data_IF_084854609628
#
_entry.id   IF_084854609628
#
_cell.length_a   1.000
_cell.length_b   1.000
_cell.length_c   1.000
_cell.angle_alpha   90.00
_cell.angle_beta   90.00
_cell.angle_gamma   90.00
#
_symmetry.space_group_name_H-M   'P 1'
#
loop_
_entity.id
_entity.type
_entity.pdbx_description
1 polymer ?
#
# COMPACT_ATOMS: atom_id res chain seq x y z
N UNK A 1 -19.08 11.51 7.31
CA UNK A 1 -18.85 12.41 8.59
C UNK A 1 -18.15 12.03 9.55
N UNK A 2 -16.97 12.23 9.89
CA UNK A 2 -16.46 11.45 11.09
C UNK A 2 -17.12 12.26 12.74
N UNK A 3 -17.32 11.38 13.57
CA UNK A 3 -18.43 12.37 14.89
C UNK A 3 -18.75 14.05 14.30
N UNK A 4 -19.32 13.70 13.33
CA UNK A 4 -20.44 15.25 13.25
C UNK A 4 -19.62 16.49 12.83
N UNK A 5 -18.10 16.79 13.39
CA UNK A 5 -17.92 17.73 12.60
C UNK A 5 -16.97 17.72 11.98
N UNK A 6 -16.24 16.48 11.82
CA UNK A 6 -14.85 16.63 10.59
C UNK A 6 -15.16 15.65 9.55
N UNK A 7 -15.02 16.57 8.69
CA UNK A 7 -15.14 16.04 7.11
C UNK A 7 -13.67 14.91 6.64
N UNK A 8 -14.11 13.92 5.70
CA UNK A 8 -13.14 13.42 5.12
C UNK A 8 -12.87 13.90 3.71
N UNK A 9 -11.92 14.35 3.05
CA UNK A 9 -11.07 15.41 2.15
C UNK A 9 -10.74 14.13 1.79
N UNK A 10 -10.65 14.59 0.21
CA UNK A 10 -10.37 13.83 -0.88
C UNK A 10 -10.46 12.31 -1.02
N UNK A 11 -9.71 11.42 -1.59
CA UNK A 11 -9.85 10.03 -1.15
C UNK A 11 -9.12 9.20 -0.59
N UNK A 12 -9.02 8.50 0.37
CA UNK A 12 -8.25 7.60 1.22
C UNK A 12 -7.49 6.51 0.53
N UNK A 13 -6.83 6.66 0.61
CA UNK A 13 -5.26 6.20 -0.45
C UNK A 13 -4.68 5.06 0.70
N UNK A 14 -4.37 3.72 0.47
CA UNK A 14 -4.03 2.49 0.52
C UNK A 14 -2.99 2.31 -0.37
N UNK A 15 -1.59 2.14 0.29
CA UNK A 15 -0.21 2.27 -0.67
C UNK A 15 0.68 1.02 -0.09
N UNK A 16 0.73 -0.18 -1.01
CA UNK A 16 1.45 -1.28 -0.44
C UNK A 16 3.04 -1.23 -0.82
N UNK A 17 3.91 -1.71 -0.22
CA UNK A 17 5.13 -1.58 -0.88
C UNK A 17 5.40 -3.49 -0.71
N UNK A 18 5.75 -4.19 -1.45
CA UNK A 18 6.27 -5.44 -1.42
C UNK A 18 7.63 -5.86 -2.51
N UNK A 19 8.41 -6.79 -1.66
CA UNK A 19 9.68 -7.31 -2.37
C UNK A 19 10.01 -8.76 -3.14
N UNK A 20 10.78 -8.55 -4.02
CA UNK A 20 10.66 -9.75 -5.07
C UNK A 20 10.90 -10.73 -4.25
N UNK A 21 10.24 -12.39 -5.30
CA UNK A 21 10.55 -13.66 -4.93
C UNK A 21 11.84 -13.66 -5.28
N UNK A 22 12.71 -14.58 -4.21
CA UNK A 22 14.23 -14.78 -4.63
C UNK A 22 14.79 -13.67 -3.79
N UNK A 23 14.77 -12.70 -2.80
CA UNK A 23 15.35 -11.52 -2.57
C UNK A 23 16.47 -12.24 -1.18
N UNK A 24 15.98 -13.10 -0.77
CA UNK A 24 16.78 -13.86 -0.19
C UNK A 24 17.65 -15.07 -0.30
N UNK A 25 18.87 -15.25 0.27
CA UNK A 25 19.46 -16.66 -0.19
C UNK A 25 19.44 -18.00 0.60
N UNK A 26 18.68 -18.32 0.25
CA UNK A 26 18.04 -19.68 0.95
C UNK A 26 19.48 -20.86 0.61
N UNK A 27 19.37 -21.53 2.24
CA UNK A 27 20.77 -22.26 1.76
C UNK A 27 20.71 -24.01 1.15
N UNK A 28 21.38 -24.24 0.31
CA UNK A 28 21.80 -25.59 -0.28
C UNK A 28 20.73 -26.81 -0.05
N UNK A 29 21.19 -26.81 0.93
CA UNK A 29 20.37 -28.18 1.94
C UNK A 29 19.18 -28.00 1.60
N UNK A 30 18.19 -26.98 1.66
CA UNK A 30 16.82 -26.36 1.91
C UNK A 30 15.88 -26.18 0.44
N UNK A 31 17.24 -26.06 -0.70
CA UNK A 31 16.57 -25.16 -2.20
C UNK A 31 15.43 -26.40 -2.48
N UNK A 32 15.31 -27.32 -2.13
CA UNK A 32 14.02 -28.25 -3.11
C UNK A 32 12.74 -28.13 -2.05
N UNK A 33 12.86 -28.01 -0.83
CA UNK A 33 12.08 -27.41 0.15
C UNK A 33 11.07 -25.52 0.05
N UNK A 34 11.94 -24.95 -0.04
CA UNK A 34 11.63 -23.70 0.50
C UNK A 34 12.26 -22.98 -1.28
N UNK A 35 11.12 -22.99 -2.28
CA UNK A 35 11.18 -22.59 -3.66
C UNK A 35 10.76 -20.91 -3.65
N UNK A 36 10.26 -20.30 -2.57
CA UNK A 36 10.15 -18.76 -2.38
C UNK A 36 10.94 -18.02 -1.09
N UNK A 37 11.21 -17.18 -1.62
CA UNK A 37 12.05 -16.36 -0.19
C UNK A 37 11.65 -15.18 -0.59
N UNK A 38 11.24 -13.98 0.47
CA UNK A 38 11.03 -12.94 0.49
C UNK A 38 11.87 -12.38 1.39
N UNK A 39 13.24 -11.19 1.22
CA UNK A 39 13.68 -10.94 2.58
C UNK A 39 13.33 -9.52 3.07
N UNK A 40 13.65 -9.00 4.22
CA UNK A 40 13.82 -7.63 4.30
C UNK A 40 13.61 -6.04 3.31
N UNK A 41 12.36 -5.14 3.77
CA UNK A 41 12.81 -4.10 2.84
C UNK A 41 13.69 -3.72 2.36
N UNK A 42 14.22 -3.44 1.05
CA UNK A 42 15.43 -2.83 0.92
C UNK A 42 14.83 -2.16 -0.71
N UNK A 43 14.92 -0.74 -0.33
CA UNK A 43 14.79 -0.45 -2.42
C UNK A 43 15.32 -1.09 -3.26
N UNK A 44 16.41 -1.52 -3.10
CA UNK A 44 16.94 -2.42 -4.25
C UNK A 44 16.55 -3.31 -4.96
N UNK A 45 15.80 -4.24 -3.75
CA UNK A 45 14.68 -5.41 -3.95
C UNK A 45 13.12 -5.49 -4.27
N UNK A 46 12.72 -3.99 -3.91
CA UNK A 46 11.45 -3.57 -3.74
C UNK A 46 10.92 -4.00 -5.40
N UNK A 47 9.69 -4.95 -5.60
CA UNK A 47 8.97 -5.52 -6.54
C UNK A 47 8.58 -4.19 -7.17
N UNK A 48 8.41 -3.79 -8.32
CA UNK A 48 8.02 -2.72 -9.38
C UNK A 48 7.53 -3.54 -10.30
N UNK A 49 7.25 -5.33 -10.42
CA UNK A 49 6.49 -5.89 -11.47
C UNK A 49 5.07 -5.82 -11.52
N UNK A 50 4.16 -5.72 -12.11
CA UNK A 50 2.49 -5.56 -12.49
C UNK A 50 2.32 -6.84 -11.70
N UNK A 51 1.03 -6.86 -10.87
CA UNK A 51 0.52 -8.88 -10.76
C UNK A 51 -0.66 -8.53 -10.79
N UNK A 52 -1.12 -10.10 -10.63
CA UNK A 52 -2.25 -9.91 -10.90
C UNK A 52 -3.08 -9.55 -12.57
N UNK A 53 -4.78 -9.83 -12.65
CA UNK A 53 -4.76 -9.80 -14.63
C UNK A 53 -6.01 -8.29 -14.16
N UNK A 54 -5.45 -7.27 -13.39
CA UNK A 54 -5.95 -5.86 -13.82
C UNK A 54 -5.62 -5.06 -13.99
N UNK A 55 -5.28 -4.34 -15.23
CA UNK A 55 -5.00 -2.86 -15.73
C UNK A 55 -4.94 -1.80 -14.66
N UNK A 56 -5.17 -1.79 -13.20
CA UNK A 56 -5.36 -0.69 -12.62
C UNK A 56 -5.05 -0.62 -11.50
N UNK A 57 -4.44 1.02 -10.84
CA UNK A 57 -3.69 1.12 -10.16
C UNK A 57 -3.22 0.37 -9.00
N UNK A 58 -4.03 -0.33 -8.43
CA UNK A 58 -4.25 -1.28 -7.48
C UNK A 58 -2.85 -2.55 -7.39
N UNK A 59 -2.63 -2.91 -9.35
CA UNK A 59 -1.80 -3.73 -9.70
C UNK A 59 -0.43 -3.58 -10.42
N UNK A 60 -0.36 -2.18 -10.91
CA UNK A 60 0.97 -1.43 -11.52
C UNK A 60 1.09 -0.53 -10.62
N UNK A 61 2.61 -1.06 -10.17
CA UNK A 61 3.65 -0.03 -9.77
C UNK A 61 3.54 1.42 -10.18
N UNK A 62 3.69 2.23 -9.51
CA UNK A 62 4.10 3.35 -9.81
C UNK A 62 4.99 4.25 -8.82
N UNK A 63 5.58 5.30 -9.54
CA UNK A 63 7.31 5.96 -9.07
C UNK A 63 6.51 7.03 -7.74
N UNK A 64 7.29 7.24 -6.74
CA UNK A 64 7.29 8.21 -5.96
C UNK A 64 7.11 9.73 -6.82
N UNK A 65 7.51 9.96 -8.15
CA UNK A 65 7.31 11.12 -8.16
C UNK A 65 5.68 11.12 -9.27
N UNK A 66 5.69 10.00 -9.49
CA UNK A 66 4.24 10.06 -10.05
C UNK A 66 2.94 9.94 -9.01
N UNK A 67 3.32 9.49 -7.49
CA UNK A 67 2.46 9.51 -6.49
C UNK A 67 2.32 10.97 -5.97
N UNK A 68 3.19 11.77 -5.52
CA UNK A 68 4.02 12.59 -5.30
C UNK A 68 4.10 12.61 -4.15
N UNK A 69 4.73 11.32 -3.50
CA UNK A 69 5.19 10.76 -2.16
C UNK A 69 6.65 10.95 -2.15
N UNK A 70 6.64 10.93 -0.86
CA UNK A 70 8.05 10.98 -0.32
C UNK A 70 8.26 9.91 0.57
N UNK A 71 9.58 9.23 0.64
CA UNK A 71 9.64 8.24 1.37
C UNK A 71 9.10 8.51 2.82
N UNK A 72 8.81 7.03 3.55
CA UNK A 72 8.00 7.05 4.71
C UNK A 72 9.05 6.24 5.49
N UNK A 73 9.50 6.70 6.81
CA UNK A 73 9.67 6.18 7.91
C UNK A 73 8.99 5.12 9.02
N UNK A 74 9.49 4.32 8.70
CA UNK A 74 8.54 3.30 9.90
C UNK A 74 9.69 2.98 10.90
N UNK A 75 9.11 2.42 11.74
CA UNK A 75 9.90 1.80 13.07
C UNK A 75 11.29 0.94 12.78
N UNK A 76 11.13 0.09 11.98
CA UNK A 76 12.16 -1.16 10.97
C UNK A 76 12.68 -0.95 10.09
N UNK A 77 12.31 0.15 9.04
CA UNK A 77 12.79 0.78 8.16
C UNK A 77 12.38 1.59 6.98
N UNK A 78 13.31 2.52 6.33
CA UNK A 78 12.24 3.38 5.71
C UNK A 78 12.01 2.96 4.22
N UNK A 79 10.41 3.26 3.81
CA UNK A 79 9.85 2.86 2.98
C UNK A 79 9.65 3.82 1.73
N UNK A 80 10.19 3.46 0.71
CA UNK A 80 10.28 4.60 -0.88
C UNK A 80 8.94 5.28 -0.52
N UNK A 81 9.03 6.32 -1.83
CA UNK A 81 7.81 6.76 -1.99
C UNK A 81 6.82 6.41 -2.78
N UNK A 82 7.13 5.50 -3.13
CA UNK A 82 6.87 4.47 -4.79
C UNK A 82 5.41 3.35 -4.09
N UNK A 83 5.03 2.49 -5.48
CA UNK A 83 4.12 1.61 -4.76
C UNK A 83 2.97 1.18 -5.26
N UNK A 84 2.04 0.30 -5.07
CA UNK A 84 0.76 -0.08 -5.65
C UNK A 84 -0.24 0.56 -5.09
N UNK A 85 -1.26 1.32 -4.93
CA UNK A 85 -2.25 2.22 -5.04
C UNK A 85 -3.45 1.66 -4.91
N UNK A 86 -4.28 1.57 -4.17
CA UNK A 86 -5.91 1.30 -4.06
C UNK A 86 -7.18 2.70 -3.26
N UNK A 87 -7.65 3.84 -4.36
CA UNK A 87 -7.69 4.61 -3.41
C UNK A 87 -9.69 4.23 -2.86
N UNK A 88 -10.08 4.57 -2.08
CA UNK A 88 -11.39 4.49 -1.52
C UNK A 88 -12.24 5.79 -2.01
N UNK A 89 -13.58 5.71 -2.08
CA UNK A 89 -14.57 6.26 -2.17
C UNK A 89 -14.69 7.01 -1.02
N UNK A 90 -15.64 8.55 -0.93
CA UNK A 90 -15.62 9.24 0.11
C UNK A 90 -16.80 8.79 0.98
N UNK A 91 -18.27 9.12 0.58
CA UNK A 91 -19.59 8.69 0.69
C UNK A 91 -20.20 7.61 0.55
N UNK A 92 -19.29 6.73 -0.56
CA UNK A 92 -19.85 4.98 -0.60
C UNK A 92 -19.11 4.15 0.03
N UNK A 93 -19.87 3.78 1.14
CA UNK A 93 -19.50 2.81 1.97
C UNK A 93 -19.37 1.07 1.07
N UNK A 94 -20.55 1.24 0.55
CA UNK A 94 -20.70 -0.34 -0.18
C UNK A 94 -20.07 -0.17 -1.28
N UNK A 95 -19.56 0.57 -2.28
CA UNK A 95 -18.34 0.59 -3.26
C UNK A 95 -17.24 0.50 -2.24
N UNK A 96 -16.57 1.42 -1.56
CA UNK A 96 -15.83 0.89 -0.99
C UNK A 96 -15.32 -0.28 0.11
N UNK A 97 -16.29 -1.10 0.25
CA UNK A 97 -16.57 -2.56 0.78
C UNK A 97 -16.21 -3.21 -0.50
N UNK A 98 -17.13 -3.20 -1.42
CA UNK A 98 -16.72 -3.50 -2.68
C UNK A 98 -15.00 -4.21 -3.28
N UNK A 99 -14.67 -2.73 -3.19
CA UNK A 99 -12.71 -2.33 -3.95
C UNK A 99 -12.64 -3.47 -2.69
N UNK A 100 -11.98 -3.22 -1.09
CA UNK A 100 -11.92 -3.73 -0.21
C UNK A 100 -11.60 -5.65 -0.25
N UNK A 101 -13.02 -5.67 -0.53
CA UNK A 101 -13.15 -6.96 -0.87
C UNK A 101 -12.58 -7.80 -2.09
N UNK A 102 -12.75 -7.04 -3.29
CA UNK A 102 -12.49 -7.14 -4.31
C UNK A 102 -10.40 -7.44 -4.62
N UNK A 103 -10.07 -6.67 -3.69
CA UNK A 103 -8.52 -6.60 -3.79
C UNK A 103 -8.01 -7.08 -2.60
N UNK A 104 -9.07 -7.87 -1.54
CA UNK A 104 -8.54 -9.03 -0.76
C UNK A 104 -9.18 -10.29 -1.22
N UNK A 105 -9.86 -10.70 -2.49
CA UNK A 105 -10.26 -11.83 -3.20
C UNK A 105 -9.14 -12.47 -3.78
N UNK A 106 -8.42 -11.30 -4.76
CA UNK A 106 -7.33 -11.27 -5.64
C UNK A 106 -5.56 -11.44 -4.83
N UNK A 107 -5.87 -11.48 -3.06
CA UNK A 107 -4.54 -11.40 -2.72
C UNK A 107 -3.80 -10.18 -3.15
N UNK A 108 -4.25 -9.34 -3.21
CA UNK A 108 -3.41 -7.88 -2.94
C UNK A 108 -2.53 -7.68 -1.87
N UNK A 109 -2.92 -8.41 -0.75
CA UNK A 109 -1.53 -8.33 0.10
C UNK A 109 -0.91 -9.74 0.35
N UNK A 110 0.08 -10.25 -0.07
CA UNK A 110 0.86 -11.42 -0.11
C UNK A 110 1.99 -11.70 0.68
N UNK A 111 3.26 -12.63 0.73
CA UNK A 111 3.98 -13.21 1.42
C UNK A 111 4.94 -11.87 1.42
N UNK A 112 5.39 -11.27 0.35
CA UNK A 112 5.81 -10.86 -0.15
C UNK A 112 6.10 -9.06 0.11
N UNK A 113 4.65 -8.81 0.82
CA UNK A 113 4.16 -7.29 1.31
C UNK A 113 4.65 -7.03 2.30
N UNK A 114 5.67 -5.78 2.35
CA UNK A 114 6.54 -5.39 3.64
C UNK A 114 6.03 -4.24 4.16
N UNK A 115 5.08 -3.16 3.74
CA UNK A 115 4.08 -2.02 4.30
C UNK A 115 3.09 -1.60 3.72
N UNK A 116 1.84 -1.65 4.65
CA UNK A 116 0.67 -1.25 3.98
C UNK A 116 0.60 0.12 4.93
N UNK A 117 0.34 1.13 4.14
CA UNK A 117 0.43 2.21 4.51
C UNK A 117 -1.12 3.10 3.71
N UNK A 118 -1.90 3.90 5.30
CA UNK A 118 -3.57 4.16 4.91
C UNK A 118 -3.49 6.00 5.27
N UNK A 119 -3.07 6.91 3.73
CA UNK A 119 -3.04 7.90 4.20
C UNK A 119 -4.77 8.45 3.58
N UNK A 120 -5.12 9.63 4.64
CA UNK A 120 -6.71 10.14 4.44
C UNK A 120 -6.27 11.96 5.12
N UNK A 121 -6.73 12.99 4.99
CA UNK A 121 -7.19 13.92 5.29
C UNK A 121 -8.31 14.47 5.77
N UNK A 122 -8.25 14.71 7.59
CA UNK A 122 -9.75 15.32 7.90
C UNK A 122 -9.73 16.80 8.01
N UNK A 123 -10.83 17.61 7.76
CA UNK A 123 -10.85 18.71 8.21
C UNK A 123 -12.41 19.11 8.63
N UNK A 124 -12.00 20.16 10.05
CA UNK A 124 -12.74 20.48 10.64
C UNK A 124 -13.26 22.23 10.37
N UNK A 125 -14.32 22.27 10.00
CA UNK A 125 -14.88 23.85 9.71
C UNK A 125 -14.64 24.95 11.15
N UNK A 126 -15.53 23.98 12.25
CA UNK A 126 -15.56 24.79 13.38
C UNK A 126 -14.25 25.48 14.34
N UNK A 127 -13.02 24.64 13.95
CA UNK A 127 -11.66 25.34 14.28
C UNK A 127 -10.70 25.24 13.24
N UNK A 128 -11.18 25.55 11.90
CA UNK A 128 -10.14 25.66 11.01
C UNK A 128 -9.12 24.57 10.77
N UNK A 129 -9.20 23.84 10.94
CA UNK A 129 -7.85 22.64 11.32
C UNK A 129 -7.91 21.29 10.07
N UNK A 130 -6.89 21.39 9.90
CA UNK A 130 -6.38 19.86 8.76
C UNK A 130 -5.90 19.16 9.48
N UNK A 131 -6.14 17.92 9.75
CA UNK A 131 -5.65 16.56 10.45
C UNK A 131 -5.05 16.21 9.05
N UNK A 132 -3.78 15.19 9.41
CA UNK A 132 -3.61 14.10 8.26
C UNK A 132 -2.93 12.98 9.15
N UNK A 133 -3.56 11.72 8.73
CA UNK A 133 -3.74 10.24 9.48
C UNK A 133 -2.89 9.58 8.35
N UNK A 134 -1.98 8.97 8.85
CA UNK A 134 -1.27 8.01 7.85
C UNK A 134 -0.93 6.41 8.92
#
# INVERSE_FOLDING_TARGET
MVYYNNKLLGRPRIRMLKVKNNSCAVVQSFAREINQCYSNYKTSVEDRNAFGSGDTEAYIWQSADVLMTEPTQGTIATYGGGGFVVRLPLDDVDEANKIIRGIKKHRWIDRGTRAIIIDFALFNANVNLFSIAR
#
